data_IF_038595230372
#
_entry.id   IF_038595230372
#
_cell.length_a   1.000
_cell.length_b   1.000
_cell.length_c   1.000
_cell.angle_alpha   90.00
_cell.angle_beta   90.00
_cell.angle_gamma   90.00
#
_symmetry.space_group_name_H-M   'P 1'
#
loop_
_entity.id
_entity.type
_entity.pdbx_description
1 polymer ?
#
# COMPACT_ATOMS: atom_id res chain seq x y z
N UNK A 1 -40.78 15.43 1.56
CA UNK A 1 -39.66 15.29 2.34
C UNK A 1 -39.02 13.84 1.92
N UNK A 2 -39.58 12.80 1.72
CA UNK A 2 -38.76 11.65 1.74
C UNK A 2 -38.33 11.51 -0.32
N UNK A 3 -39.38 12.18 -0.72
CA UNK A 3 -39.56 12.22 -2.31
C UNK A 3 -38.48 12.69 -2.65
N UNK A 4 -37.86 13.86 -2.27
CA UNK A 4 -36.99 14.81 -2.27
C UNK A 4 -35.51 13.93 -2.04
N UNK A 5 -35.44 13.63 -1.13
CA UNK A 5 -34.22 12.75 -0.40
C UNK A 5 -34.44 11.87 -1.76
N UNK A 6 -35.31 10.95 -2.23
CA UNK A 6 -35.08 9.83 -2.97
C UNK A 6 -34.75 10.64 -4.57
N UNK A 7 -34.84 11.83 -4.75
CA UNK A 7 -34.37 12.04 -6.07
C UNK A 7 -33.11 12.42 -6.08
N UNK A 8 -32.41 13.14 -4.99
CA UNK A 8 -31.09 13.04 -4.69
C UNK A 8 -30.26 12.12 -4.88
N UNK A 9 -30.84 11.51 -4.35
CA UNK A 9 -30.04 9.63 -4.51
C UNK A 9 -29.79 9.34 -5.26
N UNK A 10 -30.77 8.94 -6.21
CA UNK A 10 -30.63 8.38 -7.51
C UNK A 10 -30.45 10.16 -8.33
N UNK A 11 -30.61 10.98 -8.63
CA UNK A 11 -29.28 11.61 -9.59
C UNK A 11 -27.55 11.58 -9.14
N UNK A 12 -27.32 11.28 -7.89
CA UNK A 12 -26.23 11.04 -7.55
C UNK A 12 -25.47 9.88 -7.78
N UNK A 13 -26.38 8.68 -7.91
CA UNK A 13 -26.31 7.43 -8.30
C UNK A 13 -25.98 7.19 -9.95
N UNK A 14 -26.82 8.05 -10.94
CA UNK A 14 -26.45 8.42 -11.65
C UNK A 14 -25.22 9.00 -12.40
N UNK A 15 -24.98 9.89 -11.96
CA UNK A 15 -24.33 10.52 -12.09
C UNK A 15 -22.90 9.87 -11.82
N UNK A 16 -22.54 9.32 -11.01
CA UNK A 16 -22.20 8.25 -10.07
C UNK A 16 -21.63 7.11 -11.51
N UNK A 17 -22.64 6.72 -11.74
CA UNK A 17 -22.28 5.47 -12.74
C UNK A 17 -21.94 5.63 -14.21
N UNK A 18 -22.33 7.22 -14.47
CA UNK A 18 -21.83 7.69 -15.71
C UNK A 18 -19.88 8.05 -15.58
N UNK A 19 -20.01 8.72 -14.44
CA UNK A 19 -18.37 9.09 -14.53
C UNK A 19 -17.64 7.68 -14.13
N UNK A 20 -18.18 6.69 -13.67
CA UNK A 20 -17.19 5.69 -13.27
C UNK A 20 -16.52 4.87 -14.61
N UNK A 21 -17.77 4.81 -15.54
CA UNK A 21 -17.57 3.93 -16.90
C UNK A 21 -16.36 4.80 -17.77
N UNK A 22 -16.14 5.83 -17.47
CA UNK A 22 -14.89 7.21 -17.56
C UNK A 22 -13.41 6.48 -17.20
N UNK A 23 -13.89 6.27 -15.89
CA UNK A 23 -12.97 5.49 -15.08
C UNK A 23 -12.21 4.39 -15.25
N UNK A 24 -13.19 3.67 -15.82
CA UNK A 24 -12.87 2.14 -15.88
C UNK A 24 -12.19 2.17 -17.29
N UNK A 25 -12.63 2.98 -18.35
CA UNK A 25 -11.85 3.26 -19.41
C UNK A 25 -10.54 3.97 -19.39
N UNK A 26 -10.41 4.66 -18.89
CA UNK A 26 -9.00 4.95 -18.52
C UNK A 26 -8.09 4.29 -17.88
N UNK A 27 -8.54 3.45 -16.87
CA UNK A 27 -7.93 2.16 -15.99
C UNK A 27 -7.81 0.97 -17.25
N UNK A 28 -8.61 0.61 -18.05
CA UNK A 28 -7.95 -0.03 -19.15
C UNK A 28 -6.75 0.45 -19.52
N UNK A 29 -7.36 1.73 -20.76
CA UNK A 29 -5.75 2.25 -21.05
C UNK A 29 -5.16 1.88 -20.39
N UNK A 30 -4.60 2.44 -19.16
CA UNK A 30 -3.51 2.87 -18.44
C UNK A 30 -2.95 1.40 -18.48
N UNK A 31 -3.70 0.13 -17.99
CA UNK A 31 -3.30 -1.37 -17.83
C UNK A 31 -2.82 -1.88 -19.33
N UNK A 32 -3.38 -1.42 -20.57
CA UNK A 32 -2.85 -1.42 -22.16
C UNK A 32 -1.46 -1.08 -22.54
N UNK A 33 -1.25 -0.07 -21.54
CA UNK A 33 0.30 1.12 -21.69
C UNK A 33 0.65 0.17 -20.45
N UNK A 34 0.49 -0.50 -19.23
CA UNK A 34 1.35 -1.17 -18.85
C UNK A 34 1.31 -2.74 -19.10
N UNK A 35 1.22 -3.56 -19.76
CA UNK A 35 0.46 -4.60 -20.11
C UNK A 35 2.29 -4.76 -21.13
N UNK A 36 3.00 -3.29 -22.14
CA UNK A 36 3.25 -2.99 -22.78
C UNK A 36 4.77 -2.27 -22.29
N UNK A 37 4.53 -2.15 -20.88
CA UNK A 37 6.41 -1.83 -20.12
C UNK A 37 7.04 -3.44 -20.26
N UNK A 38 8.72 -3.07 -20.12
CA UNK A 38 9.43 -4.28 -19.64
C UNK A 38 8.88 -5.02 -18.56
N UNK A 39 8.32 -6.50 -18.24
CA UNK A 39 8.23 -6.88 -17.22
C UNK A 39 9.83 -6.74 -16.63
N UNK A 40 9.49 -5.86 -15.56
CA UNK A 40 11.33 -5.69 -14.32
C UNK A 40 10.79 -6.19 -13.28
N UNK A 41 10.83 -7.19 -12.99
CA UNK A 41 11.09 -8.04 -11.73
C UNK A 41 11.81 -6.80 -11.24
N UNK A 42 11.05 -6.02 -10.18
CA UNK A 42 11.48 -5.31 -8.82
C UNK A 42 12.18 -6.46 -7.68
N UNK A 43 12.98 -7.43 -8.62
CA UNK A 43 13.93 -7.99 -7.14
C UNK A 43 14.89 -6.62 -6.54
N UNK A 44 14.46 -6.40 -5.25
CA UNK A 44 15.56 -6.10 -4.03
C UNK A 44 16.27 -4.64 -4.66
N UNK A 45 15.56 -3.28 -4.71
CA UNK A 45 16.30 -2.21 -4.52
C UNK A 45 16.61 -2.20 -2.94
N UNK A 46 18.09 -2.80 -2.70
CA UNK A 46 18.86 -2.06 -2.16
C UNK A 46 18.91 -2.43 -0.64
N UNK A 47 19.23 -4.07 -0.33
CA UNK A 47 19.62 -4.33 0.81
C UNK A 47 20.81 -4.55 0.87
N UNK A 48 21.84 -3.14 1.55
CA UNK A 48 23.05 -3.49 1.84
C UNK A 48 23.39 -4.69 2.19
N UNK A 49 24.06 -5.48 1.71
CA UNK A 49 24.49 -7.09 2.34
C UNK A 49 25.10 -6.99 3.44
N UNK A 50 25.87 -5.72 4.25
CA UNK A 50 26.00 -5.60 5.03
C UNK A 50 25.42 -4.92 6.27
N UNK A 51 23.80 -4.50 5.93
CA UNK A 51 23.01 -4.05 7.17
C UNK A 51 23.06 -5.07 8.06
N UNK A 52 23.34 -5.61 8.91
CA UNK A 52 23.02 -6.01 10.48
C UNK A 52 21.89 -6.47 10.92
N UNK A 53 20.58 -6.84 10.37
CA UNK A 53 19.54 -7.03 10.93
C UNK A 53 19.68 -8.17 12.45
N UNK A 54 18.44 -7.42 13.28
CA UNK A 54 18.16 -8.31 14.62
C UNK A 54 17.34 -8.79 14.25
N UNK A 55 16.86 -9.46 14.81
CA UNK A 55 15.49 -10.69 14.75
C UNK A 55 14.91 -10.14 16.17
N UNK A 56 13.65 -9.37 15.94
CA UNK A 56 12.96 -8.66 16.76
C UNK A 56 11.78 -10.12 17.88
N UNK A 57 12.31 -9.62 19.35
CA UNK A 57 11.96 -10.31 20.29
C UNK A 57 10.51 -10.92 19.92
N UNK A 58 9.68 -9.80 20.13
CA UNK A 58 8.02 -9.60 20.53
C UNK A 58 7.17 -9.57 18.80
N UNK A 59 7.55 -9.53 17.71
CA UNK A 59 6.60 -10.16 16.31
C UNK A 59 7.86 -11.03 15.77
N UNK A 60 9.21 -11.05 15.75
CA UNK A 60 9.91 -12.00 14.77
C UNK A 60 10.20 -11.49 13.27
N UNK A 61 9.96 -10.68 13.40
CA UNK A 61 10.22 -9.53 11.77
C UNK A 61 11.97 -9.25 12.42
N UNK A 62 13.05 -9.41 11.06
CA UNK A 62 13.91 -8.45 11.07
C UNK A 62 13.66 -7.30 11.42
N UNK A 63 14.40 -6.13 11.73
CA UNK A 63 14.49 -4.78 12.14
C UNK A 63 16.27 -4.63 12.32
N UNK A 64 16.00 -2.88 11.65
CA UNK A 64 17.18 -2.31 11.98
C UNK A 64 17.72 -2.46 13.29
N UNK A 65 18.75 -2.51 13.66
CA UNK A 65 19.47 -2.42 15.18
C UNK A 65 19.79 -1.11 15.11
N UNK A 66 20.07 0.27 14.48
CA UNK A 66 19.92 1.63 14.72
C UNK A 66 19.16 2.20 14.99
N UNK A 67 17.79 1.34 15.29
CA UNK A 67 16.78 2.21 16.25
C UNK A 67 16.30 1.25 17.32
N UNK A 68 16.21 2.02 18.12
CA UNK A 68 15.64 1.38 19.44
C UNK A 68 14.65 1.03 19.61
N UNK A 69 13.80 1.01 18.93
CA UNK A 69 12.50 0.16 18.19
C UNK A 69 11.92 -0.62 17.45
N UNK A 70 11.07 -1.55 16.90
CA UNK A 70 10.54 -2.67 15.74
C UNK A 70 10.26 -1.61 15.35
N UNK A 71 10.59 -1.49 13.14
CA UNK A 71 9.84 -0.86 12.61
C UNK A 71 8.79 -1.65 12.20
N UNK A 72 8.43 -2.59 12.85
CA UNK A 72 7.20 -3.53 12.46
C UNK A 72 5.71 -3.06 13.20
N UNK A 73 6.54 -3.40 14.89
CA UNK A 73 5.34 -3.15 15.84
C UNK A 73 5.72 -2.55 16.61
N UNK A 74 6.75 -1.55 16.97
CA UNK A 74 7.01 -0.74 17.71
C UNK A 74 7.18 -1.45 19.12
N UNK A 75 7.50 -2.17 19.27
CA UNK A 75 7.93 -2.67 20.60
C UNK A 75 9.61 -2.58 20.84
N UNK A 76 10.26 -1.90 22.08
CA UNK A 76 11.54 -1.96 22.37
C UNK A 76 12.68 -2.76 21.52
N UNK A 77 13.62 -2.70 21.20
CA UNK A 77 14.59 -3.52 20.34
C UNK A 77 15.78 -4.02 21.66
N UNK A 78 15.74 -4.48 23.14
CA UNK A 78 16.50 -4.19 24.09
C UNK A 78 17.84 -4.79 23.67
N UNK A 79 18.79 -3.66 23.86
CA UNK A 79 20.44 -4.20 24.12
C UNK A 79 20.49 -5.66 25.50
N UNK A 80 19.76 -6.74 25.48
CA UNK A 80 20.31 -7.33 26.58
C UNK A 80 21.53 -7.37 26.56
N UNK A 81 22.44 -7.38 26.79
CA UNK A 81 24.21 -7.56 27.45
C UNK A 81 25.35 -7.11 27.05
N UNK A 82 25.99 -6.25 27.17
CA UNK A 82 27.06 -6.15 27.85
C UNK A 82 27.44 -4.76 28.32
#
# INVERSE_FOLDING_TARGET
AAAVVGASVIDAYVVARRNNRAYEREREAARATASEGPGGDADGAGADPSAETVRCPACGKETDPTFDFCQWCAEPVSEDGA
#
